data_IF_530759229307
#
_entry.id   IF_530759229307
#
_cell.length_a   1.000
_cell.length_b   1.000
_cell.length_c   1.000
_cell.angle_alpha   90.00
_cell.angle_beta   90.00
_cell.angle_gamma   90.00
#
_symmetry.space_group_name_H-M   'P 1'
#
loop_
_entity.id
_entity.type
_entity.pdbx_description
1 polymer ?
#
# COMPACT_ATOMS: atom_id res chain seq x y z
N UNK A 1 -27.74 17.87 9.38
CA UNK A 1 -27.46 17.94 7.88
C UNK A 1 -26.60 19.41 7.70
N UNK A 2 -25.19 19.33 7.38
CA UNK A 2 -24.74 20.55 6.77
C UNK A 2 -24.07 21.38 8.00
N UNK A 3 -22.96 20.84 8.95
CA UNK A 3 -22.09 21.75 9.92
C UNK A 3 -21.00 21.52 8.85
N UNK A 4 -21.24 23.04 8.16
CA UNK A 4 -20.01 23.38 7.34
C UNK A 4 -19.15 23.26 8.16
N UNK A 5 -17.69 22.86 7.75
CA UNK A 5 -16.45 22.52 8.37
C UNK A 5 -15.70 24.07 8.26
N UNK A 6 -16.14 24.82 9.14
CA UNK A 6 -15.11 26.71 8.62
C UNK A 6 -13.56 26.17 8.34
N UNK A 7 -13.04 24.93 8.59
CA UNK A 7 -11.56 25.33 8.31
C UNK A 7 -11.07 24.80 7.16
N UNK A 8 -12.16 24.22 6.84
CA UNK A 8 -12.29 23.29 4.88
C UNK A 8 -12.48 24.76 4.18
N UNK A 9 -13.44 25.57 4.64
CA UNK A 9 -13.48 26.41 3.72
C UNK A 9 -12.84 27.66 4.13
N UNK A 10 -12.25 27.89 5.35
CA UNK A 10 -10.84 28.78 5.21
C UNK A 10 -9.77 28.42 4.67
N UNK A 11 -9.43 27.35 4.68
CA UNK A 11 -8.42 26.54 3.53
C UNK A 11 -8.82 27.18 1.94
N UNK A 12 -10.00 27.00 1.54
CA UNK A 12 -10.15 26.85 0.03
C UNK A 12 -10.59 28.78 -0.48
N UNK A 13 -10.75 29.26 0.55
CA UNK A 13 -10.56 30.71 0.52
C UNK A 13 -9.33 31.23 0.15
N UNK A 14 -8.40 30.96 1.50
CA UNK A 14 -6.94 31.13 1.07
C UNK A 14 -6.33 30.67 0.18
N UNK A 15 -6.67 29.64 -0.32
CA UNK A 15 -5.93 28.78 -1.55
C UNK A 15 -6.61 30.01 -3.10
N UNK A 16 -7.94 30.14 -2.96
CA UNK A 16 -8.05 31.03 -3.92
C UNK A 16 -7.64 32.41 -3.93
N UNK A 17 -7.26 33.09 -3.03
CA UNK A 17 -6.94 34.43 -2.27
C UNK A 17 -5.38 34.62 -3.18
N UNK A 18 -4.61 33.51 -3.01
CA UNK A 18 -3.46 33.17 -3.10
C UNK A 18 -2.96 33.17 -4.99
N UNK A 19 -3.95 32.02 -5.20
CA UNK A 19 -4.24 32.00 -6.60
C UNK A 19 -4.26 33.06 -7.21
N UNK A 20 -5.13 34.11 -6.96
CA UNK A 20 -5.58 35.30 -8.03
C UNK A 20 -4.20 36.20 -7.54
N UNK A 21 -3.50 35.98 -5.86
CA UNK A 21 -2.39 37.23 -6.01
C UNK A 21 -1.31 36.29 -5.07
N UNK A 22 -0.52 36.17 -6.38
CA UNK A 22 0.67 35.26 -5.48
C UNK A 22 1.67 36.41 -4.46
N UNK A 23 1.22 36.49 -3.51
CA UNK A 23 2.16 37.42 -2.01
C UNK A 23 2.31 36.53 -1.22
N UNK A 24 3.55 36.98 -0.23
CA UNK A 24 3.95 36.13 1.01
C UNK A 24 2.31 36.51 2.09
N UNK A 25 1.82 37.71 2.03
CA UNK A 25 0.71 37.66 2.80
C UNK A 25 -0.43 36.43 2.59
N UNK A 26 -0.55 36.27 1.44
CA UNK A 26 -1.54 35.53 0.68
C UNK A 26 -0.90 33.79 1.32
N UNK A 27 0.07 33.98 0.32
CA UNK A 27 0.99 32.21 0.59
C UNK A 27 0.76 32.34 2.39
N UNK A 28 1.28 33.20 3.34
CA UNK A 28 1.56 32.79 5.10
C UNK A 28 0.10 32.61 5.61
N UNK A 29 -1.13 33.20 4.90
CA UNK A 29 -2.21 32.99 5.36
C UNK A 29 -3.04 31.47 4.68
N UNK A 30 -2.32 30.90 3.64
CA UNK A 30 -2.17 29.45 3.04
C UNK A 30 -1.89 28.53 3.98
N UNK A 31 -0.59 29.00 3.99
CA UNK A 31 0.59 27.92 4.75
C UNK A 31 -0.64 27.84 6.29
N UNK A 32 -0.91 28.88 7.11
CA UNK A 32 -1.20 28.68 8.29
C UNK A 32 -2.69 27.80 8.19
N UNK A 33 -3.53 28.11 7.13
CA UNK A 33 -4.39 27.18 7.43
C UNK A 33 -3.86 25.73 7.00
N UNK A 34 -3.21 25.40 6.21
CA UNK A 34 -2.79 24.06 6.08
C UNK A 34 -2.15 23.59 6.87
N UNK A 35 -1.72 24.21 8.09
CA UNK A 35 -1.25 23.92 9.35
C UNK A 35 -2.22 23.35 10.30
N UNK A 36 -3.41 24.19 10.30
CA UNK A 36 -4.47 24.32 11.05
C UNK A 36 -5.23 22.96 10.85
N UNK A 37 -5.16 22.29 9.57
CA UNK A 37 -5.88 21.45 9.00
C UNK A 37 -4.63 20.31 9.10
N UNK A 38 -3.33 20.42 9.03
CA UNK A 38 -2.47 18.96 9.83
C UNK A 38 -2.28 18.62 10.92
N UNK A 39 -3.21 19.18 12.12
CA UNK A 39 -3.42 18.70 13.58
C UNK A 39 -4.94 18.65 13.69
N UNK A 40 -6.11 18.49 13.07
CA UNK A 40 -7.20 18.06 12.64
C UNK A 40 -7.04 16.78 13.53
N UNK A 41 -7.87 16.29 14.75
CA UNK A 41 -7.87 14.61 15.15
C UNK A 41 -8.93 14.13 14.21
N UNK A 42 -10.12 14.97 14.21
CA UNK A 42 -11.02 14.16 13.55
C UNK A 42 -10.92 13.91 12.02
N UNK A 43 -10.80 12.85 11.28
CA UNK A 43 -10.72 13.13 10.06
C UNK A 43 -11.78 12.92 9.53
N UNK A 44 -12.91 12.89 9.73
CA UNK A 44 -13.83 12.65 9.36
C UNK A 44 -14.29 14.01 8.28
N UNK A 45 -14.10 15.38 8.98
CA UNK A 45 -13.90 16.10 8.20
C UNK A 45 -13.62 16.39 6.62
N UNK A 46 -12.75 15.27 6.90
CA UNK A 46 -11.93 15.64 5.38
C UNK A 46 -12.88 14.46 4.60
N UNK A 47 -13.68 13.36 4.80
CA UNK A 47 -14.46 12.54 3.81
C UNK A 47 -14.93 13.18 2.83
N UNK A 48 -14.52 12.70 1.27
CA UNK A 48 -15.38 13.37 0.40
C UNK A 48 -16.73 12.99 0.09
N UNK A 49 -17.70 13.73 0.86
CA UNK A 49 -19.15 13.22 0.81
C UNK A 49 -19.94 14.30 0.65
N UNK A 50 -19.14 15.67 0.35
CA UNK A 50 -19.84 16.45 0.12
C UNK A 50 -19.28 17.54 -1.02
N UNK A 51 -19.77 18.68 -1.42
CA UNK A 51 -19.26 19.21 -2.31
C UNK A 51 -18.01 20.11 -2.03
N UNK A 52 -17.87 20.62 -0.45
CA UNK A 52 -17.10 21.30 -0.40
C UNK A 52 -15.94 20.52 0.13
N UNK A 53 -16.00 19.49 0.22
CA UNK A 53 -14.74 18.55 0.71
C UNK A 53 -14.31 17.79 -0.37
N UNK A 54 -15.18 18.17 -1.63
CA UNK A 54 -14.41 17.73 -2.85
C UNK A 54 -13.96 18.52 -3.52
N UNK A 55 -14.31 20.12 -3.22
CA UNK A 55 -13.81 20.93 -3.61
C UNK A 55 -12.36 21.43 -2.89
N UNK A 56 -12.11 21.17 -1.44
CA UNK A 56 -11.00 20.64 -1.02
C UNK A 56 -9.71 20.12 -1.35
N UNK A 57 -10.36 18.96 -2.42
CA UNK A 57 -9.03 18.04 -2.93
C UNK A 57 -8.88 18.60 -4.11
N UNK A 58 -9.96 19.10 -5.03
CA UNK A 58 -9.44 20.10 -6.07
C UNK A 58 -8.32 21.12 -6.17
N UNK A 59 -8.84 21.86 -4.78
CA UNK A 59 -7.78 22.77 -4.87
C UNK A 59 -6.24 22.12 -3.91
N UNK A 60 -6.41 21.15 -3.45
CA UNK A 60 -4.98 20.44 -3.02
C UNK A 60 -4.24 20.37 -4.08
N UNK A 61 -4.77 19.49 -5.21
CA UNK A 61 -4.15 18.67 -6.18
C UNK A 61 -4.11 19.67 -7.09
N UNK A 62 -4.67 20.92 -7.73
CA UNK A 62 -4.58 22.28 -8.15
C UNK A 62 -2.92 22.87 -7.48
N UNK A 63 -2.87 22.72 -6.28
CA UNK A 63 -1.57 23.69 -5.31
C UNK A 63 -0.64 22.49 -5.53
N UNK A 64 -0.56 21.34 -5.60
CA UNK A 64 0.03 20.80 -5.86
C UNK A 64 0.56 20.89 -7.76
N UNK A 65 0.15 20.52 -8.47
CA UNK A 65 0.37 21.14 -9.82
C UNK A 65 1.06 22.26 -10.62
N UNK A 66 0.01 23.13 -9.54
CA UNK A 66 1.16 24.66 -9.71
C UNK A 66 2.22 25.10 -9.03
N UNK A 67 2.68 24.02 -8.46
CA UNK A 67 3.99 23.81 -7.31
C UNK A 67 5.06 23.11 -7.85
N UNK A 68 6.35 23.35 -7.39
CA UNK A 68 7.34 22.00 -7.61
C UNK A 68 7.56 21.20 -6.36
N UNK A 69 8.56 20.47 -6.42
CA UNK A 69 9.40 20.14 -4.87
C UNK A 69 10.29 20.34 -4.27
N UNK A 70 10.22 21.78 -4.90
CA UNK A 70 11.39 22.54 -3.90
C UNK A 70 10.15 23.66 -3.25
N UNK A 71 9.17 23.90 -3.51
CA UNK A 71 8.30 24.53 -2.86
C UNK A 71 7.70 24.24 -1.08
N UNK A 72 8.32 25.02 -0.08
CA UNK A 72 7.82 24.46 1.21
C UNK A 72 6.17 24.00 0.92
N UNK A 73 5.35 25.06 0.44
CA UNK A 73 4.08 24.75 0.11
C UNK A 73 3.80 23.66 0.03
N UNK A 74 4.22 22.68 -1.61
CA UNK A 74 3.96 21.21 -1.64
C UNK A 74 4.22 20.55 -0.36
N UNK A 75 5.54 20.94 0.20
CA UNK A 75 5.62 20.06 1.22
C UNK A 75 5.09 19.93 2.80
N UNK A 76 4.18 21.10 3.31
CA UNK A 76 3.10 21.28 3.82
C UNK A 76 1.92 20.49 3.35
N UNK A 77 1.71 20.77 2.12
CA UNK A 77 0.47 20.17 1.44
C UNK A 77 0.64 18.48 1.84
N UNK A 78 1.58 18.11 1.15
CA UNK A 78 2.15 16.40 1.12
C UNK A 78 1.99 16.40 2.81
N UNK A 79 2.57 16.59 3.70
CA UNK A 79 2.20 16.45 5.42
C UNK A 79 0.81 16.70 5.59
N UNK A 80 0.08 17.13 5.46
CA UNK A 80 -1.64 16.97 5.37
C UNK A 80 -1.86 15.88 4.62
N UNK A 81 -1.55 15.76 3.26
CA UNK A 81 -1.85 14.40 3.01
C UNK A 81 -1.46 13.02 3.43
N UNK A 82 -0.30 13.11 4.33
CA UNK A 82 -0.16 12.09 4.92
C UNK A 82 -0.49 11.73 6.31
N UNK A 83 -1.12 12.78 6.85
CA UNK A 83 -2.15 12.89 8.14
C UNK A 83 -3.50 12.64 7.69
N UNK A 84 -4.03 13.01 6.54
CA UNK A 84 -5.18 12.65 6.05
C UNK A 84 -5.33 11.23 6.00
N UNK A 85 -4.62 11.13 5.38
CA UNK A 85 -4.19 9.35 5.13
C UNK A 85 -4.10 8.29 5.80
N UNK A 86 -4.58 9.00 7.33
CA UNK A 86 -4.62 7.37 8.53
C UNK A 86 -5.93 7.02 8.84
N UNK A 87 -6.71 8.00 7.86
CA UNK A 87 -8.42 7.13 7.78
C UNK A 87 -8.29 6.52 6.52
N UNK A 88 -8.85 5.18 6.24
CA UNK A 88 -8.63 4.07 5.39
C UNK A 88 -9.53 4.62 4.14
N UNK A 89 -11.10 4.94 4.34
CA UNK A 89 -11.81 5.82 3.70
C UNK A 89 -11.37 6.94 2.58
N UNK A 90 -10.61 7.97 3.63
CA UNK A 90 -10.23 8.65 2.81
C UNK A 90 -8.33 8.27 1.37
N UNK A 91 -8.48 7.09 1.73
CA UNK A 91 -7.03 6.84 1.39
C UNK A 91 -7.33 6.22 0.18
N UNK A 92 -8.63 5.56 0.18
CA UNK A 92 -9.20 4.81 -0.99
C UNK A 92 -10.08 5.93 -1.75
N UNK A 93 -10.41 7.16 -1.71
CA UNK A 93 -10.65 7.80 -2.43
C UNK A 93 -9.58 8.85 -2.93
N UNK A 94 -8.64 9.04 -2.16
CA UNK A 94 -7.02 9.50 -2.75
C UNK A 94 -6.63 8.67 -3.90
N UNK A 95 -7.11 7.60 -3.84
CA UNK A 95 -6.38 6.76 -4.61
C UNK A 95 -7.51 6.26 -6.17
N UNK A 96 -9.09 5.97 -5.99
CA UNK A 96 -10.02 5.77 -6.92
C UNK A 96 -10.59 6.71 -7.50
N UNK A 97 -10.93 8.01 -6.43
CA UNK A 97 -11.67 9.30 -7.23
C UNK A 97 -10.90 10.13 -7.52
N UNK A 98 -9.95 10.71 -6.59
CA UNK A 98 -8.86 11.90 -7.04
C UNK A 98 -8.00 11.32 -7.60
N UNK A 99 -7.41 9.97 -7.55
CA UNK A 99 -6.71 9.83 -8.05
C UNK A 99 -4.54 10.30 -8.49
N UNK A 100 -4.43 10.77 -6.85
CA UNK A 100 -3.38 11.49 -6.39
C UNK A 100 -2.12 10.96 -7.18
N UNK A 101 -2.28 9.29 -6.86
CA UNK A 101 -0.97 8.50 -6.96
C UNK A 101 0.16 9.16 -8.13
N UNK A 102 -0.16 9.31 -9.51
CA UNK A 102 0.24 10.17 -10.42
C UNK A 102 1.00 11.51 -10.01
N UNK A 103 0.16 11.94 -9.33
CA UNK A 103 0.65 13.65 -8.90
C UNK A 103 1.68 13.17 -8.11
N UNK A 104 1.71 12.29 -7.48
CA UNK A 104 2.65 12.14 -6.65
C UNK A 104 4.14 11.84 -7.01
N UNK A 105 3.80 10.30 -7.94
CA UNK A 105 4.90 9.69 -8.99
C UNK A 105 5.91 11.01 -9.54
N UNK A 106 5.15 11.89 -10.04
CA UNK A 106 5.54 13.21 -10.74
C UNK A 106 6.41 14.14 -9.74
N UNK A 107 6.30 14.00 -8.64
CA UNK A 107 7.27 14.65 -7.49
C UNK A 107 8.61 13.69 -7.05
N UNK A 108 7.94 12.40 -7.20
CA UNK A 108 9.35 11.43 -6.91
C UNK A 108 10.42 11.21 -7.55
N UNK A 109 9.83 11.43 -9.12
CA UNK A 109 10.76 11.56 -10.73
C UNK A 109 11.69 12.89 -10.45
N UNK A 110 11.84 13.33 -9.46
CA UNK A 110 12.52 14.87 -9.27
C UNK A 110 13.59 14.37 -8.49
N UNK A 111 14.67 14.39 -9.55
CA UNK A 111 16.17 13.52 -9.17
C UNK A 111 16.54 14.28 -7.50
N UNK A 112 15.71 15.37 -7.31
CA UNK A 112 16.55 16.11 -6.68
C UNK A 112 16.17 16.16 -5.27
N UNK A 113 15.18 15.09 -4.73
CA UNK A 113 15.26 15.11 -3.12
C UNK A 113 16.18 14.78 -2.20
N UNK A 114 16.02 15.46 -0.99
CA UNK A 114 16.52 14.98 0.01
C UNK A 114 16.20 13.47 0.54
N UNK A 115 16.59 12.45 1.07
CA UNK A 115 16.93 11.14 1.83
C UNK A 115 14.98 11.61 2.54
N UNK A 116 15.64 12.26 3.14
CA UNK A 116 14.03 12.54 4.55
C UNK A 116 12.40 12.51 3.53
N UNK A 117 12.69 13.16 2.78
CA UNK A 117 12.20 14.00 1.59
C UNK A 117 11.27 12.47 0.52
N UNK A 118 12.00 11.97 0.33
CA UNK A 118 12.24 11.03 -0.42
C UNK A 118 11.31 9.30 -0.02
N UNK A 119 11.60 9.50 1.50
CA UNK A 119 11.19 8.41 2.59
C UNK A 119 9.48 8.95 2.37
N UNK A 120 9.63 10.07 2.98
CA UNK A 120 8.17 10.54 3.02
C UNK A 120 7.24 10.23 2.00
N UNK A 121 7.82 10.85 1.07
CA UNK A 121 6.69 10.96 -0.47
C UNK A 121 6.11 9.27 -0.32
N UNK A 122 7.75 8.48 -0.31
CA UNK A 122 7.19 6.81 -0.85
C UNK A 122 6.30 6.56 0.09
N UNK A 123 6.55 6.85 1.69
CA UNK A 123 5.47 6.13 2.69
C UNK A 123 3.91 6.89 2.02
N UNK A 124 3.96 7.84 1.35
CA UNK A 124 2.29 8.22 1.34
C UNK A 124 2.16 7.91 0.02
N UNK A 125 2.46 7.80 -1.21
CA UNK A 125 2.75 6.60 -2.09
C UNK A 125 2.36 5.30 -1.66
N UNK A 126 3.21 4.67 -0.94
CA UNK A 126 2.93 3.57 -0.28
C UNK A 126 1.51 3.03 0.12
N UNK A 127 1.07 4.10 1.41
CA UNK A 127 -0.37 4.03 1.93
C UNK A 127 -1.18 4.54 0.39
N UNK A 128 -1.35 5.14 0.04
CA UNK A 128 -2.31 5.32 -1.17
C UNK A 128 -2.34 4.44 -1.97
N UNK A 129 -1.24 3.23 -2.39
CA UNK A 129 -1.15 2.64 -3.47
C UNK A 129 -2.04 1.15 -3.06
N UNK A 130 -2.13 1.14 -1.74
CA UNK A 130 -2.77 0.25 -1.55
C UNK A 130 -4.16 -0.50 -1.73
N UNK A 131 -4.23 -1.37 -2.56
CA UNK A 131 -5.85 -2.16 -3.50
C UNK A 131 -5.51 -1.18 -4.89
N UNK A 132 -5.02 -0.45 -5.72
CA UNK A 132 -4.96 0.50 -6.37
C UNK A 132 -5.27 -0.39 -8.03
N UNK A 133 -6.21 -0.30 -8.82
CA UNK A 133 -6.91 -1.31 -9.90
C UNK A 133 -6.05 -0.18 -10.66
N UNK A 134 -5.07 -1.03 -11.74
CA UNK A 134 -4.54 -0.44 -12.95
C UNK A 134 -5.14 -1.29 -14.16
N UNK A 135 -5.98 -1.00 -14.84
CA UNK A 135 -6.95 -1.88 -15.69
C UNK A 135 -5.73 -1.54 -16.81
N UNK A 136 -4.88 -0.34 -17.02
CA UNK A 136 -4.13 -0.58 -18.35
C UNK A 136 -3.19 -0.14 -17.70
N UNK A 137 -1.72 -0.48 -18.61
CA UNK A 137 -0.69 0.38 -18.38
C UNK A 137 -0.66 2.18 -18.45
N UNK A 138 -0.12 3.28 -17.17
CA UNK A 138 -0.58 4.13 -17.67
C UNK A 138 0.55 4.81 -17.63
N UNK A 139 0.87 6.11 -18.46
CA UNK A 139 2.43 7.14 -18.06
C UNK A 139 2.72 6.84 -16.99
N UNK A 140 2.44 7.29 -15.67
CA UNK A 140 3.07 7.39 -14.34
C UNK A 140 3.53 6.27 -14.12
N UNK A 141 2.76 4.92 -14.38
CA UNK A 141 3.44 3.71 -14.33
C UNK A 141 4.67 3.64 -14.86
N UNK A 142 4.89 4.16 -16.28
CA UNK A 142 6.09 3.59 -16.95
C UNK A 142 7.24 4.89 -16.44
N UNK A 143 7.07 5.41 -15.82
CA UNK A 143 7.99 5.94 -15.20
C UNK A 143 8.27 5.87 -13.88
N UNK A 144 7.24 5.48 -12.65
CA UNK A 144 7.33 5.24 -11.89
C UNK A 144 8.09 3.28 -11.58
N UNK A 145 7.68 2.77 -12.50
CA UNK A 145 8.17 1.42 -12.26
C UNK A 145 10.08 1.10 -12.45
N UNK A 146 10.51 1.62 -13.58
CA UNK A 146 12.17 2.13 -13.54
C UNK A 146 12.96 2.47 -12.89
N UNK A 147 12.06 3.64 -12.31
CA UNK A 147 12.58 4.23 -11.03
C UNK A 147 12.55 3.85 -9.67
N UNK A 148 11.24 2.79 -9.19
CA UNK A 148 11.22 1.96 -7.86
C UNK A 148 12.20 1.19 -8.24
N UNK A 149 12.87 0.45 -9.46
CA UNK A 149 13.88 -0.84 -9.56
C UNK A 149 15.00 0.17 -8.81
N UNK A 150 15.24 0.80 -10.26
CA UNK A 150 16.16 1.67 -10.43
C UNK A 150 16.99 1.75 -8.62
N UNK A 151 16.31 2.98 -7.92
CA UNK A 151 16.21 2.82 -6.69
C UNK A 151 16.50 1.59 -5.60
N UNK A 152 15.84 0.83 -5.98
CA UNK A 152 15.68 -0.38 -5.20
C UNK A 152 17.14 -1.37 -5.21
N UNK A 153 17.40 -1.51 -6.70
CA UNK A 153 18.57 -1.91 -7.07
C UNK A 153 20.07 -0.95 -6.26
N UNK A 154 20.13 0.14 -6.06
CA UNK A 154 20.72 0.74 -5.44
C UNK A 154 20.72 1.11 -4.24
N UNK A 155 19.51 0.78 -3.01
CA UNK A 155 19.82 1.09 -1.70
C UNK A 155 20.84 -0.13 -1.31
N UNK A 156 21.31 0.36 -0.18
CA UNK A 156 21.78 -0.57 0.98
C UNK A 156 21.10 -1.52 1.71
N UNK A 157 21.45 -2.66 1.62
CA UNK A 157 20.05 -3.69 2.74
C UNK A 157 19.45 -3.14 4.28
N UNK A 158 20.40 -2.10 4.65
CA UNK A 158 19.39 -1.84 5.92
C UNK A 158 18.92 -0.55 5.52
N UNK A 159 18.79 -0.05 4.90
CA UNK A 159 18.15 0.94 4.04
C UNK A 159 16.44 1.08 4.43
N UNK A 160 16.43 1.97 5.02
CA UNK A 160 14.97 2.67 5.57
C UNK A 160 13.89 2.34 4.54
N UNK A 161 14.26 2.78 2.79
CA UNK A 161 14.05 2.88 1.93
C UNK A 161 13.03 1.37 0.80
N UNK A 162 14.14 0.46 1.67
CA UNK A 162 13.46 -0.92 1.32
C UNK A 162 12.16 -1.08 1.40
N UNK A 163 11.75 -1.22 2.46
CA UNK A 163 10.09 -1.67 2.98
C UNK A 163 9.02 -0.86 1.90
N UNK A 164 9.32 0.77 1.62
CA UNK A 164 8.26 1.41 0.99
C UNK A 164 8.49 1.44 -0.21
N UNK A 165 9.86 1.30 -0.89
CA UNK A 165 9.39 0.93 -2.43
C UNK A 165 9.52 -0.23 -2.64
N UNK A 166 9.33 -1.31 -1.74
CA UNK A 166 9.41 -2.91 -2.02
C UNK A 166 8.09 -3.32 -2.20
N UNK A 167 7.19 -1.85 -0.89
CA UNK A 167 5.73 -1.95 -1.02
C UNK A 167 4.60 -1.20 -1.68
N UNK A 168 5.82 -0.23 -2.30
CA UNK A 168 4.64 0.44 -3.74
C UNK A 168 4.73 -0.51 -4.56
N UNK A 169 5.76 -1.05 -4.93
CA UNK A 169 5.92 -2.07 -6.55
C UNK A 169 5.52 -3.42 -6.11
N UNK A 170 5.11 -3.47 -4.97
CA UNK A 170 4.18 -4.85 -4.94
C UNK A 170 2.53 -4.65 -4.86
N UNK A 171 2.01 -3.07 -4.50
CA UNK A 171 1.19 -2.38 -4.18
C UNK A 171 0.40 -2.55 -5.85
N UNK A 172 1.27 -1.82 -6.61
CA UNK A 172 1.09 -1.90 -7.82
C UNK A 172 0.69 -2.80 -9.00
N UNK A 173 1.76 -3.72 -8.54
CA UNK A 173 1.62 -4.94 -9.26
C UNK A 173 0.18 -5.78 -9.39
N UNK A 174 -0.23 -6.06 -7.60
CA UNK A 174 -0.69 -7.00 -6.97
C UNK A 174 -2.05 -7.01 -7.49
N UNK A 175 -2.67 -7.65 -8.58
CA UNK A 175 -4.02 -7.68 -8.98
C UNK A 175 -3.87 -7.31 -10.34
N UNK A 176 -2.66 -6.74 -10.63
CA UNK A 176 -2.55 -5.70 -12.07
C UNK A 176 -1.70 -6.30 -12.88
N UNK A 177 -2.32 -7.06 -13.80
CA UNK A 177 -1.54 -8.23 -14.81
C UNK A 177 -0.95 -7.01 -15.72
N UNK A 178 -1.29 -6.05 -16.55
CA UNK A 178 -0.80 -5.27 -17.28
C UNK A 178 0.72 -4.92 -16.76
N UNK A 179 0.60 -4.61 -15.09
CA UNK A 179 1.98 -3.70 -14.43
C UNK A 179 3.12 -4.75 -14.17
N UNK A 180 2.50 -5.82 -13.91
CA UNK A 180 3.75 -6.73 -13.86
C UNK A 180 4.20 -7.17 -14.69
N UNK A 181 3.30 -7.84 -15.75
CA UNK A 181 3.94 -7.90 -16.79
C UNK A 181 4.85 -6.83 -17.49
N UNK A 182 4.39 -5.66 -17.61
CA UNK A 182 5.73 -4.54 -17.83
C UNK A 182 6.92 -4.78 -16.73
N UNK A 183 6.83 -5.20 -15.77
CA UNK A 183 7.49 -4.92 -15.17
C UNK A 183 8.80 -5.87 -15.01
N UNK A 184 8.77 -7.31 -15.62
CA UNK A 184 9.30 -8.11 -15.74
C UNK A 184 10.05 -8.04 -17.26
N UNK A 185 9.60 -6.84 -18.00
CA UNK A 185 10.03 -6.22 -19.60
C UNK A 185 10.97 -5.34 -19.27
N UNK A 186 10.83 -4.40 -18.30
CA UNK A 186 11.55 -2.95 -17.87
C UNK A 186 13.30 -3.68 -17.93
N UNK A 187 13.54 -4.99 -18.66
CA UNK A 187 15.12 -4.51 -19.06
C UNK A 187 16.20 -5.33 -17.55
N UNK A 188 15.75 -5.23 -16.71
CA UNK A 188 16.12 -5.22 -15.15
C UNK A 188 15.61 -6.70 -14.19
N UNK A 189 15.12 -7.33 -15.24
CA UNK A 189 14.51 -8.65 -13.91
C UNK A 189 15.50 -9.94 -13.25
N UNK A 190 17.13 -10.12 -14.09
CA UNK A 190 18.05 -10.90 -13.29
C UNK A 190 18.72 -10.29 -12.73
N UNK A 191 18.69 -8.61 -12.06
CA UNK A 191 18.98 -7.97 -11.16
C UNK A 191 18.28 -7.91 -9.85
N UNK A 192 16.65 -7.78 -10.34
CA UNK A 192 16.16 -7.69 -9.58
C UNK A 192 15.55 -9.14 -8.94
N UNK A 193 16.00 -10.12 -9.52
CA UNK A 193 15.53 -11.26 -8.74
C UNK A 193 17.27 -11.97 -8.20
N UNK A 194 18.07 -11.72 -8.41
CA UNK A 194 19.30 -11.57 -7.65
C UNK A 194 18.90 -10.80 -5.87
N UNK A 195 18.54 -9.50 -6.29
CA UNK A 195 18.39 -8.99 -5.15
C UNK A 195 17.15 -9.21 -4.32
N UNK A 196 16.58 -10.04 -4.81
CA UNK A 196 15.32 -10.07 -4.04
C UNK A 196 15.52 -11.17 -3.33
N UNK A 197 16.35 -12.45 -4.08
CA UNK A 197 16.96 -13.51 -3.35
C UNK A 197 17.22 -13.56 -1.83
N UNK A 198 18.97 -12.37 -2.63
CA UNK A 198 19.40 -11.50 -1.29
C UNK A 198 18.58 -10.85 -0.05
N UNK A 199 17.57 -10.61 -0.19
CA UNK A 199 17.28 -10.31 1.15
C UNK A 199 15.90 -11.13 1.79
N UNK A 200 16.05 -12.74 0.87
CA UNK A 200 15.26 -13.95 1.70
C UNK A 200 15.48 -14.40 3.40
N UNK A 201 16.50 -13.49 3.70
CA UNK A 201 17.56 -13.67 5.19
C UNK A 201 16.81 -12.56 5.85
N UNK A 202 16.51 -11.47 5.54
CA UNK A 202 15.88 -10.16 6.22
C UNK A 202 15.23 -10.50 7.21
N UNK A 203 14.40 -9.38 7.57
CA UNK A 203 13.33 -9.52 8.51
C UNK A 203 11.55 -9.72 7.93
N UNK A 204 10.83 -10.83 8.31
CA UNK A 204 9.92 -10.95 7.64
C UNK A 204 9.20 -9.90 6.74
N UNK A 205 8.83 -8.92 7.12
CA UNK A 205 8.31 -8.10 6.20
C UNK A 205 9.11 -7.92 4.77
N UNK A 206 10.41 -7.91 5.03
CA UNK A 206 11.27 -7.48 3.31
C UNK A 206 11.27 -8.79 2.67
N UNK A 207 11.36 -10.10 3.94
CA UNK A 207 11.00 -11.72 3.32
C UNK A 207 10.03 -11.73 1.92
N UNK A 208 8.98 -11.28 2.60
CA UNK A 208 7.27 -11.49 2.37
C UNK A 208 7.44 -10.32 1.00
N UNK A 209 7.79 -9.22 1.36
CA UNK A 209 7.89 -8.48 0.50
C UNK A 209 8.40 -9.23 -0.86
N UNK A 210 9.83 -9.57 -0.77
CA UNK A 210 10.67 -9.59 -1.78
C UNK A 210 10.20 -11.16 -2.60
N UNK A 211 9.35 -12.21 -1.44
CA UNK A 211 9.10 -13.12 -2.38
C UNK A 211 7.81 -13.04 -3.06
N UNK A 212 7.17 -11.88 -2.71
CA UNK A 212 5.77 -11.46 -3.59
C UNK A 212 6.46 -11.05 -4.87
N UNK A 213 7.36 -10.22 -5.18
CA UNK A 213 8.00 -9.68 -6.57
C UNK A 213 8.63 -10.97 -7.00
N UNK A 214 9.07 -12.00 -6.31
CA UNK A 214 10.21 -12.94 -7.23
C UNK A 214 8.94 -13.48 -8.11
N UNK A 215 7.68 -13.69 -7.21
CA UNK A 215 6.20 -13.98 -8.17
C UNK A 215 6.05 -13.78 -8.79
N UNK A 216 5.90 -12.18 -9.18
CA UNK A 216 5.20 -11.70 -10.29
C UNK A 216 6.52 -11.51 -11.27
N UNK A 217 7.75 -12.02 -10.71
CA UNK A 217 8.76 -12.29 -12.33
C UNK A 217 8.56 -13.89 -12.99
N UNK A 218 8.01 -14.44 -11.41
CA UNK A 218 8.25 -15.84 -11.99
C UNK A 218 6.79 -16.39 -13.27
N UNK A 219 5.38 -15.78 -13.09
CA UNK A 219 3.77 -16.02 -12.70
C UNK A 219 3.96 -15.49 -14.55
N UNK A 220 5.14 -15.22 -15.18
CA UNK A 220 4.88 -15.53 -16.29
C UNK A 220 6.05 -16.11 -17.44
N UNK A 221 6.19 -17.37 -16.42
CA UNK A 221 7.24 -18.27 -17.24
C UNK A 221 6.10 -19.53 -17.49
N UNK A 222 6.22 -20.50 -18.45
CA UNK A 222 5.83 -21.64 -18.60
C UNK A 222 5.52 -22.78 -17.36
N UNK A 223 6.53 -22.36 -16.52
CA UNK A 223 6.25 -23.03 -15.40
C UNK A 223 7.11 -23.01 -14.24
N UNK A 224 5.92 -22.65 -13.15
CA UNK A 224 7.05 -21.71 -12.06
C UNK A 224 7.58 -23.28 -11.15
N UNK A 225 7.99 -22.72 -10.41
CA UNK A 225 9.00 -24.14 -9.40
C UNK A 225 7.89 -24.33 -8.54
N UNK A 226 7.27 -25.51 -8.24
CA UNK A 226 6.64 -26.18 -7.21
C UNK A 226 6.74 -26.10 -5.57
N UNK A 227 8.14 -25.85 -5.56
CA UNK A 227 8.58 -25.95 -4.39
C UNK A 227 8.89 -24.24 -4.04
N UNK A 228 9.11 -23.41 -4.67
CA UNK A 228 9.19 -22.11 -4.37
C UNK A 228 7.71 -21.62 -3.85
N UNK A 229 6.70 -22.10 -4.58
CA UNK A 229 5.07 -21.46 -4.32
C UNK A 229 5.11 -22.65 -2.67
N UNK A 230 5.42 -23.30 -2.13
CA UNK A 230 5.36 -24.15 -1.05
C UNK A 230 6.33 -22.96 -0.03
N UNK A 231 7.24 -22.49 -0.50
CA UNK A 231 8.29 -21.97 0.37
C UNK A 231 7.60 -20.20 0.87
N UNK A 232 6.99 -19.86 -0.09
CA UNK A 232 6.02 -19.00 -0.11
C UNK A 232 4.75 -18.73 0.97
N UNK A 233 4.32 -20.19 0.65
CA UNK A 233 2.79 -20.25 1.20
C UNK A 233 3.30 -20.30 3.04
N UNK A 234 4.76 -21.41 3.08
CA UNK A 234 5.28 -20.90 4.53
C UNK A 234 5.16 -19.64 4.89
N UNK A 235 5.81 -19.25 4.38
CA UNK A 235 6.02 -17.78 4.83
C UNK A 235 5.85 -16.89 4.77
N UNK A 236 4.32 -16.96 4.07
CA UNK A 236 2.88 -16.34 4.39
C UNK A 236 2.61 -16.47 5.57
N UNK A 237 2.27 -17.78 6.08
CA UNK A 237 1.38 -18.51 7.23
C UNK A 237 2.23 -18.29 8.36
N UNK A 238 4.03 -18.45 8.25
CA UNK A 238 5.15 -17.82 9.42
C UNK A 238 4.58 -16.32 10.06
N UNK A 239 4.78 -15.43 8.57
CA UNK A 239 4.52 -14.03 8.82
C UNK A 239 3.05 -13.33 9.70
N UNK A 240 2.40 -13.92 9.32
CA UNK A 240 1.05 -13.96 10.19
C UNK A 240 0.96 -14.43 11.08
N UNK A 241 1.45 -15.66 11.58
CA UNK A 241 1.79 -15.87 13.00
C UNK A 241 2.75 -14.90 13.79
N UNK A 242 3.47 -14.41 13.39
CA UNK A 242 4.72 -13.26 13.93
C UNK A 242 3.67 -12.13 13.91
N UNK A 243 2.97 -12.03 13.00
CA UNK A 243 2.01 -10.60 12.89
C UNK A 243 1.03 -10.60 13.88
N UNK A 244 0.44 -11.61 14.70
CA UNK A 244 0.10 -11.85 15.34
C UNK A 244 0.38 -11.80 16.85
N UNK A 245 1.54 -12.42 17.05
CA UNK A 245 2.23 -12.57 18.04
C UNK A 245 2.89 -11.07 18.46
N UNK A 246 3.12 -10.49 17.58
CA UNK A 246 3.81 -9.04 17.92
C UNK A 246 2.82 -7.74 17.62
N UNK A 247 1.59 -8.34 17.53
CA UNK A 247 0.61 -7.77 16.72
C UNK A 247 1.02 -6.37 16.16
N UNK A 248 1.97 -6.94 15.32
CA UNK A 248 2.25 -6.17 14.12
C UNK A 248 1.18 -6.83 12.88
N UNK A 249 0.18 -5.51 12.89
CA UNK A 249 -0.89 -5.44 11.65
C UNK A 249 -0.43 -5.52 10.36
N UNK A 250 0.45 -4.47 10.02
CA UNK A 250 1.31 -4.27 8.35
C UNK A 250 1.87 -5.49 8.29
N UNK A 251 2.35 -6.64 9.23
CA UNK A 251 2.78 -7.74 8.48
C UNK A 251 1.90 -8.93 8.20
N UNK A 252 0.62 -8.41 8.69
CA UNK A 252 -0.17 -9.38 8.69
C UNK A 252 -1.52 -9.53 7.92
N UNK A 253 -1.60 -7.71 7.28
CA UNK A 253 -2.18 -7.46 6.20
C UNK A 253 -1.49 -7.80 5.11
N UNK A 254 -0.02 -7.70 4.82
CA UNK A 254 0.67 -8.40 3.98
C UNK A 254 0.40 -9.56 3.61
N UNK A 255 0.54 -10.44 4.58
CA UNK A 255 0.46 -11.87 4.32
C UNK A 255 -0.84 -12.44 4.14
N UNK A 256 -1.96 -11.75 4.74
CA UNK A 256 -3.48 -11.98 4.10
C UNK A 256 -3.55 -11.18 2.23
N UNK A 257 -3.33 -10.31 1.95
CA UNK A 257 -3.05 -9.76 0.85
C UNK A 257 -2.50 -10.80 -0.44
N UNK A 258 -0.99 -10.85 0.10
CA UNK A 258 -0.37 -11.89 -0.86
C UNK A 258 -1.14 -13.64 -0.93
N UNK A 259 -1.42 -13.98 0.66
CA UNK A 259 -1.88 -15.02 0.08
C UNK A 259 -4.04 -14.59 -0.95
N UNK A 260 -4.55 -13.94 -0.31
CA UNK A 260 -5.63 -13.29 -1.41
C UNK A 260 -4.93 -13.30 -3.07
N UNK A 261 -3.79 -13.26 -3.18
CA UNK A 261 -3.67 -12.76 -4.58
C UNK A 261 -2.63 -13.80 -5.20
N UNK A 262 -2.66 -15.02 -4.55
CA UNK A 262 -2.63 -16.55 -5.00
C UNK A 262 -3.63 -17.00 -5.41
N UNK A 263 -4.61 -16.81 -4.34
CA UNK A 263 -6.07 -17.64 -4.41
C UNK A 263 -6.67 -17.32 -5.72
N UNK A 264 -6.57 -16.03 -6.16
CA UNK A 264 -6.69 -15.00 -7.28
C UNK A 264 -6.07 -15.59 -8.44
N UNK A 265 -5.68 -16.68 -8.71
CA UNK A 265 -4.19 -17.36 -9.76
C UNK A 265 -4.85 -18.41 -9.98
N UNK A 266 -5.95 -19.00 -10.68
CA UNK A 266 -5.62 -20.02 -10.86
C UNK A 266 -4.94 -21.05 -11.51
N UNK A 267 -3.86 -20.87 -11.87
CA UNK A 267 -3.12 -21.79 -11.97
C UNK A 267 -2.26 -22.44 -10.75
N UNK A 268 -2.68 -21.39 -9.67
CA UNK A 268 -1.96 -22.12 -8.80
C UNK A 268 -3.15 -22.66 -7.59
N UNK A 269 -4.11 -22.87 -7.91
CA UNK A 269 -5.51 -23.32 -6.81
C UNK A 269 -5.21 -24.83 -6.85
N UNK A 270 -4.45 -26.00 -7.65
CA UNK A 270 -4.14 -26.83 -7.17
C UNK A 270 -3.44 -27.15 -6.42
N UNK A 271 -2.86 -26.38 -6.59
CA UNK A 271 -1.10 -26.52 -5.70
C UNK A 271 -0.92 -25.96 -4.10
N UNK A 272 -2.31 -24.65 -3.89
CA UNK A 272 -2.55 -24.53 -2.94
C UNK A 272 -3.81 -25.55 -2.10
N UNK A 273 -4.60 -25.97 -2.89
CA UNK A 273 -5.21 -27.60 -2.47
C UNK A 273 -4.28 -28.30 -1.91
N UNK A 274 -3.10 -28.32 -2.70
CA UNK A 274 -2.12 -29.51 -2.02
C UNK A 274 -1.59 -29.26 -1.24
N UNK A 275 -1.56 -28.52 -0.22
CA UNK A 275 -0.77 -27.80 0.60
C UNK A 275 -0.93 -28.33 2.16
N UNK A 276 -0.13 -29.62 2.47
CA UNK A 276 -0.25 -30.26 3.13
C UNK A 276 -0.26 -29.68 4.72
N UNK A 277 0.30 -28.57 4.45
CA UNK A 277 0.13 -27.90 6.63
C UNK A 277 -0.58 -27.32 6.46
N UNK A 278 -1.82 -26.70 5.51
CA UNK A 278 -2.69 -26.09 5.27
C UNK A 278 -3.59 -26.21 6.68
N UNK A 279 -4.13 -27.15 6.86
CA UNK A 279 -5.01 -27.51 7.84
C UNK A 279 -3.76 -27.05 9.51
N UNK A 280 -2.74 -27.11 9.57
CA UNK A 280 -2.05 -27.09 10.65
C UNK A 280 -2.13 -25.62 11.33
N UNK A 281 -1.37 -24.87 10.23
CA UNK A 281 -1.38 -23.45 9.99
C UNK A 281 -2.66 -22.42 10.41
N UNK A 282 -3.83 -23.02 9.56
CA UNK A 282 -5.07 -22.49 9.70
C UNK A 282 -5.95 -23.01 11.26
N UNK A 283 -5.70 -23.70 11.78
CA UNK A 283 -6.08 -24.02 13.18
C UNK A 283 -5.23 -23.40 14.15
N UNK A 284 -4.02 -23.10 13.93
CA UNK A 284 -3.07 -22.17 14.48
C UNK A 284 -3.50 -20.91 14.53
N UNK A 285 -4.03 -20.21 13.68
CA UNK A 285 -4.70 -18.76 13.23
C UNK A 285 -5.95 -18.40 13.93
N UNK A 286 -6.78 -19.44 13.79
CA UNK A 286 -8.06 -19.76 14.65
C UNK A 286 -8.00 -19.62 15.75
N UNK A 287 -7.36 -20.73 16.51
CA UNK A 287 -7.03 -20.76 18.33
C UNK A 287 -6.34 -18.96 18.79
N UNK A 288 -5.83 -18.57 17.70
CA UNK A 288 -5.27 -16.85 17.90
C UNK A 288 -6.29 -15.79 17.92
N UNK A 289 -7.59 -16.17 17.18
CA UNK A 289 -8.65 -15.56 17.85
C UNK A 289 -9.21 -14.88 18.76
N UNK A 290 -9.18 -15.88 19.91
CA UNK A 290 -9.70 -15.74 21.26
C UNK A 290 -8.56 -14.94 22.07
N UNK A 291 -7.01 -15.01 21.43
CA UNK A 291 -6.35 -14.64 22.02
C UNK A 291 -5.53 -13.04 21.79
N UNK A 292 -6.09 -12.61 20.64
CA UNK A 292 -5.68 -11.31 19.68
C UNK A 292 -6.01 -10.30 20.88
N UNK A 293 -5.27 -9.29 20.96
CA UNK A 293 -5.24 -8.24 22.00
C UNK A 293 -6.28 -6.88 21.39
N UNK A 294 -6.17 -6.28 19.70
CA UNK A 294 -6.07 -5.96 19.06
C UNK A 294 -7.64 -6.52 18.09
N UNK A 295 -8.74 -5.27 17.96
CA UNK A 295 -9.64 -5.78 16.96
C UNK A 295 -9.22 -5.48 15.67
N UNK A 296 -8.49 -4.46 15.26
CA UNK A 296 -7.78 -4.71 13.95
C UNK A 296 -7.27 -6.22 13.27
N UNK A 297 -6.59 -6.73 14.30
CA UNK A 297 -5.86 -7.78 14.19
C UNK A 297 -6.73 -9.32 14.10
N UNK A 298 -8.05 -9.20 14.94
CA UNK A 298 -8.98 -9.83 14.73
C UNK A 298 -9.54 -9.63 13.70
N UNK A 299 -10.09 -8.77 13.17
CA UNK A 299 -10.47 -8.35 11.67
C UNK A 299 -9.70 -8.70 10.31
N UNK A 300 -8.45 -9.00 10.35
CA UNK A 300 -7.61 -9.59 9.54
C UNK A 300 -7.49 -10.76 9.47
N UNK A 301 -7.38 -11.58 10.62
CA UNK A 301 -7.79 -12.74 10.80
C UNK A 301 -8.58 -13.52 10.26
N UNK A 302 -9.79 -12.78 10.83
CA UNK A 302 -11.19 -13.70 10.31
C UNK A 302 -11.44 -13.24 8.62
N UNK A 303 -10.82 -12.34 8.14
CA UNK A 303 -10.85 -12.01 6.56
C UNK A 303 -9.49 -13.17 6.11
N UNK A 304 -9.32 -13.75 6.66
CA UNK A 304 -7.83 -15.02 6.38
C UNK A 304 -8.52 -16.38 6.26
N UNK A 305 -9.30 -16.27 7.50
CA UNK A 305 -10.20 -17.29 7.47
C UNK A 305 -11.49 -17.20 6.18
N UNK A 306 -12.41 -16.09 6.10
CA UNK A 306 -13.14 -16.14 4.88
C UNK A 306 -12.53 -16.71 3.84
N UNK A 307 -11.16 -16.28 3.17
CA UNK A 307 -10.42 -16.24 2.41
C UNK A 307 -10.43 -18.36 2.03
N UNK A 308 -9.84 -18.65 2.88
CA UNK A 308 -10.07 -20.07 2.99
C UNK A 308 -11.09 -21.04 3.07
N UNK A 309 -12.44 -20.24 3.25
CA UNK A 309 -13.26 -20.85 3.11
C UNK A 309 -14.08 -20.86 1.87
N UNK A 310 -13.80 -19.72 1.05
CA UNK A 310 -14.06 -19.47 -0.42
C UNK A 310 -13.91 -20.25 -1.45
N UNK A 311 -12.32 -20.70 -0.94
CA UNK A 311 -11.88 -21.89 -1.56
C UNK A 311 -11.87 -23.26 -1.30
N UNK A 312 -12.97 -23.41 -0.41
CA UNK A 312 -13.33 -24.78 -0.27
C UNK A 312 -12.32 -25.81 -0.06
N UNK A 313 -11.33 -25.59 0.57
CA UNK A 313 -10.00 -26.36 1.29
C UNK A 313 -10.62 -27.47 2.02
N UNK A 314 -9.92 -29.13 1.36
CA UNK A 314 -10.50 -30.45 2.05
C UNK A 314 -10.34 -29.81 3.36
N UNK A 315 -9.31 -29.52 4.00
CA UNK A 315 -8.79 -29.34 5.35
C UNK A 315 -9.76 -28.49 5.91
N UNK A 316 -10.54 -27.49 5.65
CA UNK A 316 -11.58 -26.53 6.55
C UNK A 316 -12.93 -27.25 7.16
N UNK A 317 -13.25 -28.13 6.64
CA UNK A 317 -14.58 -29.38 7.02
C UNK A 317 -13.88 -29.62 8.16
N UNK A 318 -12.95 -30.22 8.24
CA UNK A 318 -12.38 -30.69 9.54
C UNK A 318 -12.15 -29.94 10.69
N UNK A 319 -11.59 -28.27 10.12
CA UNK A 319 -11.86 -27.51 11.14
C UNK A 319 -13.21 -26.27 11.54
N UNK A 320 -14.42 -26.99 10.98
CA UNK A 320 -15.27 -26.69 11.36
C UNK A 320 -15.92 -26.39 12.73
N UNK A 321 -15.46 -27.38 13.75
CA UNK A 321 -15.54 -27.82 14.91
C UNK A 321 -14.58 -26.67 15.46
N UNK A 322 -13.51 -26.28 15.44
CA UNK A 322 -12.77 -25.53 16.19
C UNK A 322 -13.20 -24.00 15.48
N UNK A 323 -14.21 -23.63 14.36
CA UNK A 323 -14.72 -22.15 14.14
C UNK A 323 -15.75 -22.22 15.22
N UNK A 324 -17.16 -23.04 15.13
CA UNK A 324 -18.44 -22.49 15.41
C UNK A 324 -18.71 -23.69 16.71
N UNK A 325 -17.82 -24.49 17.03
CA UNK A 325 -17.80 -25.32 18.25
C UNK A 325 -17.20 -25.20 19.53
N UNK A 326 -17.36 -23.87 20.06
CA UNK A 326 -17.13 -24.02 21.52
C UNK A 326 -17.36 -22.67 22.67
#
# INVERSE_FOLDING_TARGET
MATTNHQIKGFIQSSYDYRVRRNDKNLASLQRQIQILSVVKNLQIFEPTCMETLEFYITLEQLLTDSNEKSQLSWKIITLLSHISQSSSIRASLRDDIQLVPVLTGYLLNNKLSADKTLKLLQLIQEISYNIKIVRIESWVTDLIPHLVSTFLGTSASDELIVPLLSTLANICRANPPVFNYLRDVGSKKKLMERCINLLSAGSHIQLLSSEILLYLDMGLEKMDPTHINSVLDLIFASAKEGVNENNLSLLCLSKDIFLHLLLCPRLEERIRSYKQFGDQMKFLINQLENATSEKIVEVLLRFLKLSIEMEHPDIKSLYRSMFIK
#
